data_IF_775877905764
#
_entry.id   IF_775877905764
#
_cell.length_a   1.000
_cell.length_b   1.000
_cell.length_c   1.000
_cell.angle_alpha   90.00
_cell.angle_beta   90.00
_cell.angle_gamma   90.00
#
_symmetry.space_group_name_H-M   'P 1'
#
loop_
_entity.id
_entity.type
_entity.pdbx_description
1 polymer ?
#
# COMPACT_ATOMS: atom_id res chain seq x y z
N UNK A 1 7.73 -11.23 15.27
CA UNK A 1 8.04 -9.39 14.73
C UNK A 1 6.68 -9.07 14.15
N UNK A 2 5.91 -7.99 14.87
CA UNK A 2 4.75 -8.07 14.75
C UNK A 2 4.58 -6.06 13.56
N UNK A 3 5.64 -6.88 11.90
CA UNK A 3 5.44 -5.75 11.35
C UNK A 3 4.03 -4.72 11.09
N UNK A 4 4.05 -4.03 11.13
CA UNK A 4 2.93 -3.19 10.96
C UNK A 4 3.15 -2.13 9.62
N UNK A 5 2.09 -2.73 8.70
CA UNK A 5 2.56 -1.79 7.53
C UNK A 5 2.25 -0.28 7.24
N UNK A 6 1.57 -0.13 8.25
CA UNK A 6 1.31 1.77 8.52
C UNK A 6 2.47 2.47 9.17
N UNK A 7 3.13 1.79 9.57
CA UNK A 7 4.24 1.92 10.08
C UNK A 7 5.55 2.58 9.25
N UNK A 8 5.34 1.72 8.17
CA UNK A 8 6.55 1.36 7.04
C UNK A 8 6.69 2.96 6.00
N UNK A 9 8.09 2.87 6.08
CA UNK A 9 8.13 4.01 5.20
C UNK A 9 7.79 4.10 3.76
N UNK A 10 7.68 2.71 2.99
CA UNK A 10 7.18 2.81 1.77
C UNK A 10 5.52 3.02 1.88
N UNK A 11 4.82 2.53 3.09
CA UNK A 11 3.41 2.90 2.85
C UNK A 11 3.50 4.40 3.45
N UNK A 12 4.15 5.08 4.55
CA UNK A 12 3.92 6.61 4.36
C UNK A 12 4.28 7.26 2.94
N UNK A 13 4.87 6.90 1.93
CA UNK A 13 5.21 7.44 0.99
C UNK A 13 4.32 7.27 -0.19
N UNK A 14 3.75 6.12 0.10
CA UNK A 14 2.69 5.81 -0.95
C UNK A 14 1.15 6.63 -0.47
N UNK A 15 1.27 7.30 0.81
CA UNK A 15 -0.14 8.11 1.12
C UNK A 15 0.51 9.39 1.00
N UNK A 16 1.40 9.61 1.00
CA UNK A 16 1.95 11.18 0.53
C UNK A 16 1.84 11.35 -0.98
N UNK A 17 2.09 10.42 -1.98
CA UNK A 17 1.91 10.26 -3.33
C UNK A 17 0.44 10.06 -3.47
N UNK A 18 -0.85 9.69 -3.07
CA UNK A 18 -1.80 9.71 -3.14
C UNK A 18 -2.31 11.16 -3.01
N UNK A 19 -1.67 11.64 -1.76
CA UNK A 19 -2.66 12.97 -1.46
C UNK A 19 -1.86 13.80 -2.56
N UNK A 20 -0.66 13.64 -2.82
CA UNK A 20 -0.55 14.64 -3.73
C UNK A 20 -0.72 14.58 -5.77
N UNK A 21 -1.30 13.23 -5.50
CA UNK A 21 -2.20 12.68 -6.73
C UNK A 21 -3.89 13.52 -7.17
N UNK A 22 -3.94 14.15 -6.20
CA UNK A 22 -5.36 14.25 -6.14
C UNK A 22 -6.32 13.06 -6.33
N UNK A 23 -6.48 12.35 -6.73
CA UNK A 23 -7.10 11.10 -6.91
C UNK A 23 -7.76 11.05 -5.54
N UNK A 24 -9.43 10.83 -5.73
CA UNK A 24 -10.36 10.61 -5.02
C UNK A 24 -10.42 9.02 -4.69
N UNK A 25 -9.98 8.30 -4.92
CA UNK A 25 -10.19 7.03 -4.66
C UNK A 25 -8.52 5.76 -4.79
N UNK A 26 -8.10 5.13 -3.26
CA UNK A 26 -6.96 4.38 -3.64
C UNK A 26 -6.74 3.34 -4.48
N UNK A 27 -8.19 2.71 -4.89
CA UNK A 27 -7.89 1.61 -6.26
C UNK A 27 -7.88 2.17 -7.13
N UNK A 28 -8.22 3.30 -7.83
CA UNK A 28 -7.85 4.41 -9.00
C UNK A 28 -6.09 4.01 -9.05
N UNK A 29 -5.69 4.88 -7.59
CA UNK A 29 -4.41 5.53 -8.01
C UNK A 29 -3.40 4.25 -7.99
N UNK A 30 -3.73 2.91 -6.91
CA UNK A 30 -2.95 1.97 -7.34
C UNK A 30 -2.72 1.53 -8.73
N UNK A 31 -4.00 1.75 -9.25
CA UNK A 31 -3.92 0.79 -11.01
C UNK A 31 -2.98 1.98 -11.60
N UNK A 32 -2.55 3.47 -11.03
CA UNK A 32 -1.66 4.16 -12.00
C UNK A 32 -0.75 3.48 -11.52
N UNK A 33 0.82 4.07 -12.78
CA UNK A 33 1.87 4.21 -12.61
C UNK A 33 2.83 4.30 -11.54
N UNK A 34 2.69 5.33 -10.80
CA UNK A 34 2.79 6.08 -9.63
C UNK A 34 2.57 5.11 -8.26
N UNK A 35 1.27 5.13 -8.18
CA UNK A 35 1.06 4.13 -7.29
C UNK A 35 1.34 2.59 -7.24
N UNK A 36 1.41 1.83 -8.52
CA UNK A 36 1.94 0.79 -8.64
C UNK A 36 3.14 0.39 -8.06
N UNK A 37 3.79 1.64 -8.23
CA UNK A 37 5.70 1.76 -7.99
C UNK A 37 5.60 1.55 -6.62
N UNK A 38 5.00 2.31 -5.62
CA UNK A 38 5.28 2.73 -4.08
C UNK A 38 4.36 1.30 -3.63
N UNK A 39 3.63 0.93 -3.87
CA UNK A 39 3.16 -0.44 -3.55
C UNK A 39 3.66 -1.59 -3.80
N UNK A 40 4.40 -1.76 -4.77
CA UNK A 40 5.09 -2.45 -5.18
C UNK A 40 7.07 -2.88 -3.93
N UNK A 41 7.23 -1.18 -3.47
CA UNK A 41 8.08 -1.51 -2.30
C UNK A 41 7.43 -1.81 -1.22
N UNK A 42 6.37 -1.25 -0.68
CA UNK A 42 5.45 -1.49 0.44
C UNK A 42 5.84 -3.57 0.53
N UNK A 43 5.20 -3.70 -0.34
CA UNK A 43 4.81 -5.42 -0.66
C UNK A 43 6.32 -6.37 -0.83
N UNK A 44 7.52 -5.23 -0.93
CA UNK A 44 8.87 -6.22 -1.06
C UNK A 44 9.52 -6.13 0.59
N UNK A 45 8.85 -5.24 1.18
CA UNK A 45 8.80 -4.52 2.72
C UNK A 45 8.21 -5.66 3.19
N UNK A 46 7.03 -6.05 3.25
CA UNK A 46 6.13 -7.37 3.47
C UNK A 46 6.76 -8.86 3.61
N UNK A 47 7.27 -8.64 2.48
CA UNK A 47 7.93 -10.05 2.20
C UNK A 47 9.41 -10.13 2.78
N UNK A 48 10.09 -9.00 3.07
CA UNK A 48 11.45 -8.86 3.81
C UNK A 48 10.70 -9.31 5.34
N UNK A 49 9.76 -8.98 5.70
CA UNK A 49 9.63 -9.03 7.39
C UNK A 49 8.70 -10.67 7.28
N UNK A 50 8.79 -11.58 6.04
CA UNK A 50 8.71 -12.79 6.54
C UNK A 50 6.70 -13.08 6.06
N UNK A 51 6.24 -11.97 5.47
CA UNK A 51 4.63 -11.94 5.10
C UNK A 51 4.80 -12.74 3.69
N UNK A 52 4.28 -13.96 3.29
CA UNK A 52 4.31 -14.59 2.04
C UNK A 52 2.88 -13.84 1.40
N UNK A 53 3.78 -13.01 0.24
CA UNK A 53 2.77 -12.52 -1.13
C UNK A 53 3.17 -13.29 -2.05
N UNK A 54 3.25 -14.48 -1.77
CA UNK A 54 3.42 -15.12 -3.58
C UNK A 54 2.54 -15.81 -3.67
N UNK A 55 1.08 -15.80 -2.89
CA UNK A 55 0.24 -16.45 -3.61
C UNK A 55 -0.90 -15.08 -3.59
N UNK A 56 -1.55 -15.07 -4.92
CA UNK A 56 -2.63 -14.14 -5.51
C UNK A 56 -3.30 -13.96 -4.47
N UNK A 57 -3.97 -14.60 -3.85
CA UNK A 57 -5.05 -14.43 -2.22
C UNK A 57 -4.35 -13.56 -1.66
N UNK A 58 -2.81 -14.11 -0.93
CA UNK A 58 -2.58 -13.11 -0.14
C UNK A 58 -1.86 -11.66 -0.44
N UNK A 59 -1.75 -11.63 -1.25
CA UNK A 59 -1.15 -10.26 -2.41
C UNK A 59 -2.68 -9.35 -2.63
N UNK A 60 -3.49 -9.86 -2.84
CA UNK A 60 -5.26 -9.43 -2.93
C UNK A 60 -5.59 -8.80 -1.44
N UNK A 61 -5.42 -9.55 -1.15
CA UNK A 61 -5.81 -9.51 0.71
C UNK A 61 -4.98 -8.13 1.28
N UNK A 62 -3.74 -8.27 1.14
CA UNK A 62 -2.60 -7.58 1.09
C UNK A 62 -3.08 -5.82 0.39
N UNK A 63 -3.40 -5.79 -0.69
CA UNK A 63 -3.58 -4.77 -1.37
C UNK A 63 -4.43 -4.26 -1.04
N UNK A 64 -5.99 -4.95 -0.48
CA UNK A 64 -7.24 -4.68 -0.19
C UNK A 64 -6.99 -3.57 1.35
N UNK A 65 -5.95 -4.57 2.41
CA UNK A 65 -5.62 -3.68 3.28
C UNK A 65 -4.86 -2.30 3.25
N UNK A 66 -4.58 -2.19 2.15
CA UNK A 66 -3.43 -0.91 1.86
C UNK A 66 -3.96 -0.19 2.14
N UNK A 67 -5.48 -0.37 0.31
CA UNK A 67 -6.15 0.60 0.25
C UNK A 67 -7.27 0.76 1.36
N UNK A 68 -8.00 0.18 2.50
CA UNK A 68 -9.01 0.37 3.07
C UNK A 68 -7.81 1.53 4.19
N UNK A 69 -7.18 1.26 4.38
CA UNK A 69 -6.50 1.98 5.62
C UNK A 69 -5.74 3.61 4.94
N UNK A 70 -4.92 3.33 3.52
CA UNK A 70 -4.58 4.45 2.71
C UNK A 70 -6.24 5.45 2.76
N UNK A 71 -7.78 4.91 2.49
CA UNK A 71 -8.58 5.83 2.22
C UNK A 71 -9.35 5.96 3.57
N UNK A 72 -9.11 5.67 5.10
CA UNK A 72 -9.17 5.97 6.32
C UNK A 72 -8.49 6.72 6.55
N UNK A 73 -6.84 6.83 6.52
CA UNK A 73 -5.92 7.50 6.57
C UNK A 73 -5.45 8.94 6.14
N UNK A 74 -5.75 8.62 4.51
CA UNK A 74 -5.42 9.96 3.40
C UNK A 74 -6.39 10.79 2.64
N UNK A 75 -7.54 10.36 3.09
CA UNK A 75 -8.97 11.27 2.39
C UNK A 75 -9.52 12.45 3.36
N UNK A 76 -8.68 12.39 4.65
CA UNK A 76 -9.35 13.61 5.67
C UNK A 76 -8.32 15.15 5.38
#
# INVERSE_FOLDING_TARGET
MDWEFTEDAAFLALCDAFRESGESSAIEFLANGEGAFHFQDLAQNAAGEGIDLSESNALEAFQQDVIDTMEKLCQD
#
